data_IF_659745210941
#
_entry.id   IF_659745210941
#
_cell.length_a   1.000
_cell.length_b   1.000
_cell.length_c   1.000
_cell.angle_alpha   90.00
_cell.angle_beta   90.00
_cell.angle_gamma   90.00
#
_symmetry.space_group_name_H-M   'P 1'
#
loop_
_entity.id
_entity.type
_entity.pdbx_description
1 polymer ?
#
# COMPACT_ATOMS: atom_id res chain seq x y z
N UNK A 1 5.82 -8.56 10.97
CA UNK A 1 5.72 -8.41 9.22
C UNK A 1 4.42 -9.03 8.68
N UNK A 2 3.50 -8.20 8.30
CA UNK A 2 1.97 -8.90 7.73
C UNK A 2 2.21 -8.90 5.94
N UNK A 3 1.61 -9.67 5.35
CA UNK A 3 1.17 -10.45 4.05
C UNK A 3 0.09 -10.14 3.80
N UNK A 4 -0.79 -9.85 2.78
CA UNK A 4 -1.40 -10.02 1.63
C UNK A 4 -1.88 -10.74 0.50
N UNK A 5 -2.83 -10.96 0.42
CA UNK A 5 -3.16 -11.90 -1.36
C UNK A 5 -3.95 -11.17 -1.82
N UNK A 6 -3.28 -10.74 -2.96
CA UNK A 6 -4.01 -9.26 -4.20
C UNK A 6 -4.36 -10.36 -5.38
N UNK A 7 -5.62 -10.63 -5.50
CA UNK A 7 -6.08 -11.22 -6.67
C UNK A 7 -6.40 -10.33 -7.78
N UNK A 8 -6.29 -11.00 -9.11
CA UNK A 8 -6.77 -10.23 -10.33
C UNK A 8 -6.55 -11.19 -11.45
N UNK A 9 -6.78 -11.11 -12.39
CA UNK A 9 -7.74 -11.80 -13.70
C UNK A 9 -8.60 -12.86 -13.48
N UNK A 10 -9.87 -11.77 -13.09
CA UNK A 10 -10.87 -12.08 -12.50
C UNK A 10 -12.08 -12.66 -13.55
N UNK A 11 -12.62 -13.94 -13.54
CA UNK A 11 -13.71 -14.28 -14.54
C UNK A 11 -14.77 -15.02 -13.63
N UNK A 12 -16.21 -15.11 -14.60
CA UNK A 12 -17.32 -15.47 -13.56
C UNK A 12 -17.53 -16.61 -13.68
N UNK A 13 -17.00 -17.36 -14.73
CA UNK A 13 -16.81 -18.94 -14.59
C UNK A 13 -15.13 -19.37 -14.84
N UNK A 14 -14.74 -20.48 -14.36
CA UNK A 14 -13.48 -21.09 -14.25
C UNK A 14 -13.14 -21.07 -15.49
N UNK A 15 -13.66 -21.85 -16.46
CA UNK A 15 -13.62 -22.16 -17.52
C UNK A 15 -13.59 -20.95 -18.70
N UNK A 16 -13.99 -19.55 -18.59
CA UNK A 16 -14.31 -18.39 -19.39
C UNK A 16 -13.28 -18.03 -19.73
N UNK A 17 -12.84 -17.93 -20.84
CA UNK A 17 -11.91 -17.14 -21.63
C UNK A 17 -12.47 -15.89 -21.82
N UNK A 18 -11.10 -15.41 -20.86
CA UNK A 18 -11.10 -13.92 -20.83
C UNK A 18 -9.97 -12.78 -21.56
N UNK A 19 -11.11 -12.14 -22.55
CA UNK A 19 -10.74 -11.19 -23.61
C UNK A 19 -9.73 -9.96 -22.31
N UNK A 20 -8.66 -9.68 -22.46
CA UNK A 20 -7.17 -8.82 -21.47
C UNK A 20 -6.96 -9.49 -20.40
N UNK A 21 -7.82 -8.85 -19.10
CA UNK A 21 -7.29 -9.16 -17.53
C UNK A 21 -8.41 -9.24 -17.01
N UNK A 22 -9.63 -9.48 -17.61
CA UNK A 22 -10.76 -9.58 -16.17
C UNK A 22 -10.91 -8.78 -15.30
N UNK A 23 -11.48 -8.78 -14.27
CA UNK A 23 -11.77 -7.69 -13.01
C UNK A 23 -10.65 -8.19 -12.35
N UNK A 24 -10.40 -7.31 -11.32
CA UNK A 24 -9.28 -7.29 -10.28
C UNK A 24 -10.77 -7.77 -9.17
N UNK A 25 -9.81 -8.07 -8.02
CA UNK A 25 -10.38 -8.53 -7.08
C UNK A 25 -9.61 -7.63 -5.55
N UNK A 26 -10.08 -8.13 -4.38
CA UNK A 26 -9.41 -7.50 -3.22
C UNK A 26 -8.04 -8.15 -2.79
N UNK A 27 -7.43 -6.70 -2.08
CA UNK A 27 -6.40 -7.26 -1.39
C UNK A 27 -6.69 -7.78 -0.02
N UNK A 28 -6.56 -9.22 0.10
CA UNK A 28 -7.18 -9.72 1.88
C UNK A 28 -5.85 -9.94 2.44
N UNK A 29 -5.76 -9.18 3.63
CA UNK A 29 -5.17 -8.85 5.04
C UNK A 29 -5.75 -8.16 5.49
N UNK A 30 -4.73 -7.42 6.52
CA UNK A 30 -3.56 -8.77 6.93
C UNK A 30 -3.45 -10.19 7.16
N UNK A 31 -2.68 -10.35 6.65
CA UNK A 31 -2.04 -12.01 6.95
C UNK A 31 -0.93 -12.45 7.27
N UNK A 32 -0.78 -13.28 8.89
CA UNK A 32 0.21 -13.88 9.20
C UNK A 32 0.58 -14.84 7.99
N UNK A 33 0.49 -15.33 7.22
CA UNK A 33 0.56 -16.90 5.79
C UNK A 33 -0.15 -16.61 4.65
N UNK A 34 0.03 -16.87 3.61
CA UNK A 34 -0.55 -17.63 2.50
C UNK A 34 0.41 -18.94 1.87
N UNK A 35 -0.17 -20.08 2.19
CA UNK A 35 0.34 -20.60 2.03
C UNK A 35 -0.07 -21.70 1.00
N UNK A 36 0.41 -22.26 -0.38
CA UNK A 36 0.03 -22.84 -1.70
C UNK A 36 0.47 -24.51 -1.17
N UNK A 37 -0.61 -25.33 -1.06
CA UNK A 37 -0.52 -27.18 -0.99
C UNK A 37 -0.70 -27.28 -2.23
N UNK A 38 0.26 -28.22 -3.10
CA UNK A 38 0.23 -28.96 -4.49
C UNK A 38 -0.28 -28.32 -5.57
N UNK A 39 -0.34 -26.91 -5.68
CA UNK A 39 -0.99 -25.93 -6.44
C UNK A 39 -2.82 -26.27 -6.23
N UNK A 40 -3.76 -26.86 -5.50
CA UNK A 40 -4.54 -26.92 -5.38
C UNK A 40 -5.18 -26.47 -4.29
N UNK A 41 -4.68 -25.87 -2.92
CA UNK A 41 -5.29 -25.08 -1.92
C UNK A 41 -4.38 -24.42 -1.53
N UNK A 42 -4.70 -22.98 -1.24
CA UNK A 42 -4.44 -21.14 -0.69
C UNK A 42 -5.02 -21.56 0.20
N UNK A 43 -4.24 -21.80 1.09
CA UNK A 43 -4.41 -21.89 3.04
C UNK A 43 -3.89 -20.32 3.33
N UNK A 44 -4.89 -19.69 3.90
CA UNK A 44 -4.50 -18.05 4.66
C UNK A 44 -4.80 -18.40 6.28
N UNK A 45 -3.75 -17.45 7.03
CA UNK A 45 -4.01 -17.46 8.32
C UNK A 45 -4.14 -15.93 8.86
N UNK A 46 -5.04 -14.92 9.73
CA UNK A 46 -5.14 -14.31 9.92
C UNK A 46 -5.85 -14.11 11.03
N UNK A 47 -6.23 -12.48 12.08
CA UNK A 47 -6.80 -12.36 12.69
C UNK A 47 -8.65 -12.42 12.47
N UNK A 48 -9.21 -12.38 13.34
CA UNK A 48 -10.71 -13.21 13.39
C UNK A 48 -11.47 -12.47 12.44
N UNK A 49 -11.12 -10.59 12.89
CA UNK A 49 -11.79 -9.67 12.22
C UNK A 49 -11.47 -9.40 11.15
N UNK A 50 -10.37 -9.76 10.41
CA UNK A 50 -9.76 -10.35 9.45
C UNK A 50 -10.30 -10.75 8.54
N UNK A 51 -10.46 -12.46 9.29
CA UNK A 51 -11.34 -13.23 8.20
C UNK A 51 -12.73 -13.23 8.05
N UNK A 52 -13.34 -13.06 8.84
CA UNK A 52 -14.93 -12.78 9.02
C UNK A 52 -15.39 -11.31 8.06
N UNK A 53 -14.43 -10.45 7.77
CA UNK A 53 -14.57 -9.40 7.00
C UNK A 53 -14.29 -9.82 5.62
N UNK A 54 -13.51 -10.91 5.32
CA UNK A 54 -13.18 -11.41 3.73
C UNK A 54 -14.14 -12.74 3.31
N UNK A 55 -14.38 -13.13 4.64
CA UNK A 55 -15.05 -14.66 5.00
C UNK A 55 -16.24 -14.87 5.65
N UNK A 56 -17.29 -14.12 5.49
CA UNK A 56 -18.19 -14.03 6.63
C UNK A 56 -19.06 -14.72 6.49
N UNK A 57 -19.15 -15.69 5.67
CA UNK A 57 -20.43 -16.72 5.24
C UNK A 57 -19.10 -18.03 5.21
N UNK A 58 -18.03 -17.71 5.74
CA UNK A 58 -17.50 -19.17 5.76
C UNK A 58 -17.08 -19.77 7.57
N UNK A 59 -17.37 -21.19 7.91
CA UNK A 59 -17.09 -21.70 9.01
C UNK A 59 -15.72 -21.76 9.18
N UNK A 60 -15.00 -20.80 10.28
CA UNK A 60 -13.76 -20.95 10.50
C UNK A 60 -13.43 -21.24 11.65
N UNK A 61 -12.53 -21.92 12.50
CA UNK A 61 -12.57 -22.34 13.75
C UNK A 61 -11.39 -21.11 13.91
N UNK A 62 -11.67 -20.68 14.88
CA UNK A 62 -10.68 -19.93 15.86
C UNK A 62 -10.23 -19.70 17.05
N UNK A 63 -8.36 -19.67 17.11
CA UNK A 63 -8.12 -19.85 18.09
C UNK A 63 -7.18 -19.06 19.01
N UNK A 64 -7.03 -18.46 20.08
CA UNK A 64 -6.05 -17.18 20.64
C UNK A 64 -7.08 -16.38 19.56
N UNK A 65 -8.05 -16.10 18.86
CA UNK A 65 -8.06 -14.92 18.08
C UNK A 65 -7.45 -14.53 16.91
N UNK A 66 -6.76 -16.31 16.31
CA UNK A 66 -6.77 -16.19 14.66
C UNK A 66 -6.83 -17.79 14.42
N UNK A 67 -7.51 -17.32 13.08
CA UNK A 67 -8.06 -18.86 12.37
C UNK A 67 -7.10 -18.90 10.96
N UNK A 68 -7.37 -20.20 10.69
CA UNK A 68 -6.64 -20.53 9.50
C UNK A 68 -8.22 -20.92 8.15
N UNK A 69 -8.29 -20.05 7.04
CA UNK A 69 -9.08 -20.61 5.74
C UNK A 69 -8.50 -21.05 4.88
N UNK A 70 -8.60 -22.23 4.55
CA UNK A 70 -8.42 -23.21 3.53
C UNK A 70 -9.27 -23.18 2.03
N UNK A 71 -8.43 -22.55 0.93
CA UNK A 71 -9.65 -22.04 -0.33
C UNK A 71 -8.72 -23.29 -1.34
N UNK A 72 -9.90 -24.03 -1.89
CA UNK A 72 -9.38 -24.84 -2.64
C UNK A 72 -9.42 -24.37 -3.89
N UNK A 73 -8.75 -24.39 -4.84
CA UNK A 73 -8.69 -23.88 -6.55
C UNK A 73 -10.12 -24.61 -7.05
N UNK A 74 -10.35 -23.87 -8.21
CA UNK A 74 -11.73 -24.36 -9.24
C UNK A 74 -10.42 -24.43 -10.25
N UNK A 75 -9.80 -25.35 -10.62
CA UNK A 75 -9.36 -25.70 -11.76
C UNK A 75 -7.45 -25.18 -11.22
N UNK A 76 -7.61 -23.92 -12.53
CA UNK A 76 -6.06 -22.78 -11.72
C UNK A 76 -6.77 -21.40 -11.16
N UNK A 77 -8.08 -21.02 -11.03
CA UNK A 77 -8.40 -20.30 -10.13
C UNK A 77 -8.70 -20.07 -8.69
N UNK A 78 -8.65 -19.46 -8.23
CA UNK A 78 -9.01 -18.95 -6.91
C UNK A 78 -10.00 -18.59 -6.97
N UNK A 79 -11.60 -18.98 -6.04
CA UNK A 79 -12.33 -18.45 -6.62
C UNK A 79 -12.79 -17.63 -5.23
N UNK A 80 -13.73 -16.24 -4.63
CA UNK A 80 -13.58 -15.47 -3.85
C UNK A 80 -14.85 -14.47 -4.68
N UNK A 81 -16.12 -14.48 -4.00
CA UNK A 81 -17.03 -13.38 -3.80
C UNK A 81 -17.65 -13.99 -5.50
N UNK A 82 -17.91 -15.09 -5.41
CA UNK A 82 -18.61 -15.34 -6.76
C UNK A 82 -17.66 -15.44 -8.25
N UNK A 83 -16.72 -14.54 -8.13
CA UNK A 83 -15.12 -14.80 -9.16
C UNK A 83 -14.47 -15.74 -8.96
N UNK A 84 -13.73 -16.23 -9.94
CA UNK A 84 -12.55 -17.07 -10.38
C UNK A 84 -11.30 -16.45 -10.73
N UNK A 85 -10.61 -16.25 -9.95
CA UNK A 85 -9.03 -15.31 -10.02
C UNK A 85 -7.82 -16.31 -11.02
N UNK A 86 -7.66 -15.87 -12.04
CA UNK A 86 -6.36 -16.85 -12.52
C UNK A 86 -5.30 -16.45 -11.92
N UNK A 87 -5.03 -15.49 -11.18
CA UNK A 87 -3.54 -14.77 -11.21
C UNK A 87 -4.17 -14.05 -9.39
N UNK A 88 -2.57 -14.61 -8.47
CA UNK A 88 -2.37 -13.84 -7.24
C UNK A 88 -1.44 -13.58 -6.98
N UNK A 89 -0.89 -12.40 -6.30
CA UNK A 89 0.28 -11.81 -5.76
C UNK A 89 0.26 -12.37 -4.00
N UNK A 90 1.58 -12.06 -3.98
CA UNK A 90 1.75 -12.28 -2.16
C UNK A 90 2.44 -11.38 -2.06
N UNK A 91 2.20 -9.69 -1.25
CA UNK A 91 2.58 -8.80 -1.17
C UNK A 91 2.64 -8.41 0.40
N UNK A 92 3.49 -7.47 0.62
CA UNK A 92 3.35 -6.66 2.02
C UNK A 92 2.78 -5.41 1.71
N UNK A 93 2.10 -4.95 3.00
CA UNK A 93 1.44 -3.73 2.97
C UNK A 93 1.71 -2.63 1.80
N UNK A 94 3.16 -2.01 1.83
CA UNK A 94 3.47 -0.88 0.83
C UNK A 94 3.49 -1.75 -0.38
N UNK A 95 3.47 -2.90 -1.04
CA UNK A 95 3.27 -3.15 -2.44
C UNK A 95 1.75 -2.89 -2.66
N UNK A 96 0.62 -2.95 -1.47
CA UNK A 96 -0.97 -2.78 -2.48
C UNK A 96 -0.96 -1.24 -2.27
N UNK A 97 -0.56 -0.55 -1.42
CA UNK A 97 -1.01 1.38 -2.10
C UNK A 97 -0.36 0.73 -3.46
N UNK A 98 -1.20 0.98 -4.52
CA UNK A 98 -1.51 1.29 -5.72
C UNK A 98 -1.54 3.36 -5.53
N UNK A 99 -0.46 3.84 -5.76
CA UNK A 99 -0.58 5.21 -5.29
C UNK A 99 -0.64 6.13 -6.34
N UNK A 100 -1.90 5.53 -7.46
CA UNK A 100 -1.42 6.69 -8.85
C UNK A 100 -2.54 7.54 -8.45
N UNK A 101 -3.63 7.81 -7.29
CA UNK A 101 -4.15 8.85 -6.46
C UNK A 101 -3.39 9.55 -5.33
N UNK A 102 -2.47 9.17 -5.30
CA UNK A 102 -1.65 10.33 -4.32
C UNK A 102 0.00 10.10 -4.43
N UNK A 103 0.36 9.95 -6.13
CA UNK A 103 1.43 10.10 -6.21
C UNK A 103 1.75 11.82 -6.49
N UNK A 104 2.69 12.25 -5.55
CA UNK A 104 3.06 13.57 -5.93
C UNK A 104 4.65 13.85 -6.41
N UNK A 105 5.13 14.63 -6.94
CA UNK A 105 5.94 15.18 -7.43
C UNK A 105 6.67 16.27 -7.04
N UNK A 106 7.33 16.55 -6.14
CA UNK A 106 8.32 17.92 -5.88
C UNK A 106 8.82 18.98 -7.27
N UNK A 107 7.79 19.89 -7.26
CA UNK A 107 8.70 20.88 -8.62
C UNK A 107 9.87 22.14 -7.75
N UNK A 108 10.40 22.71 -8.52
CA UNK A 108 11.11 24.02 -8.35
C UNK A 108 9.87 25.13 -8.50
N UNK A 109 10.03 26.04 -7.26
CA UNK A 109 9.11 27.36 -6.85
C UNK A 109 9.06 28.40 -8.15
N UNK A 110 10.46 28.37 -8.65
CA UNK A 110 10.99 29.10 -10.14
C UNK A 110 10.88 29.11 -10.93
N UNK A 111 11.29 27.78 -11.65
CA UNK A 111 11.15 27.55 -12.93
C UNK A 111 10.61 26.27 -13.12
N UNK A 112 9.48 25.61 -12.41
CA UNK A 112 8.48 24.59 -12.43
C UNK A 112 9.42 23.39 -12.53
N UNK A 113 10.68 23.12 -13.18
CA UNK A 113 11.54 21.84 -13.20
C UNK A 113 11.14 20.76 -11.78
N UNK A 114 10.91 19.20 -12.09
CA UNK A 114 10.66 18.43 -11.41
C UNK A 114 12.30 17.90 -10.99
N UNK A 115 13.63 18.31 -11.78
CA UNK A 115 14.56 17.76 -11.79
C UNK A 115 15.49 18.87 -10.02
N UNK A 116 14.72 18.37 -9.45
CA UNK A 116 15.06 18.95 -7.99
C UNK A 116 16.07 17.80 -7.02
N UNK A 117 16.74 17.86 -6.42
CA UNK A 117 17.78 17.10 -5.98
C UNK A 117 18.04 17.66 -4.62
N UNK A 118 17.80 16.74 -3.30
CA UNK A 118 18.62 17.00 -1.52
C UNK A 118 20.18 16.62 -1.20
N UNK A 119 20.46 17.37 -0.29
CA UNK A 119 21.67 16.84 0.65
C UNK A 119 21.10 15.54 1.61
N UNK A 120 21.44 14.62 1.73
CA UNK A 120 21.31 13.74 2.34
C UNK A 120 22.57 13.02 3.10
N UNK A 121 22.18 12.22 4.31
CA UNK A 121 23.25 11.05 4.72
C UNK A 121 23.14 9.56 4.63
N UNK A 122 23.44 8.79 4.59
CA UNK A 122 23.76 7.64 3.76
C UNK A 122 24.73 6.82 4.86
N UNK A 123 23.82 5.64 5.50
CA UNK A 123 24.85 4.75 6.11
C UNK A 123 25.00 3.70 5.77
N UNK A 124 26.59 3.32 6.14
CA UNK A 124 26.60 1.34 5.34
C UNK A 124 25.97 0.68 6.13
N UNK A 125 25.07 -0.16 5.45
CA UNK A 125 24.87 -1.15 5.87
C UNK A 125 25.31 -2.54 6.01
N UNK A 126 26.18 -3.08 6.77
CA UNK A 126 26.69 -4.53 6.68
C UNK A 126 25.94 -5.47 6.37
N UNK A 127 24.76 -5.62 6.64
CA UNK A 127 24.34 -7.03 6.07
C UNK A 127 23.66 -7.12 5.30
N UNK A 128 23.35 -5.64 4.23
CA UNK A 128 23.00 -5.75 2.42
C UNK A 128 24.18 -5.30 2.10
N UNK A 129 25.54 -4.90 2.65
CA UNK A 129 26.54 -4.93 1.69
C UNK A 129 26.13 -3.16 0.93
N UNK A 130 25.75 -2.47 1.81
CA UNK A 130 24.71 -1.13 0.57
C UNK A 130 25.23 -0.11 1.28
N UNK A 131 25.25 0.95 0.90
CA UNK A 131 24.83 2.55 1.33
C UNK A 131 23.16 2.61 1.13
N UNK A 132 22.88 2.85 2.86
CA UNK A 132 21.11 3.28 2.71
C UNK A 132 21.09 4.69 3.03
N UNK A 133 19.74 5.48 2.43
CA UNK A 133 19.52 6.64 2.99
C UNK A 133 19.30 6.60 4.47
N UNK A 134 19.75 7.63 5.35
CA UNK A 134 19.37 7.54 6.46
C UNK A 134 17.99 8.62 6.64
N UNK A 135 18.87 9.55 5.87
CA UNK A 135 17.60 11.66 5.80
C UNK A 135 18.35 12.50 4.76
N UNK A 136 17.20 12.95 4.75
CA UNK A 136 17.38 14.42 3.53
C UNK A 136 17.57 15.54 4.70
N UNK A 137 18.17 16.72 4.25
CA UNK A 137 18.57 17.85 4.90
C UNK A 137 18.06 19.17 4.23
N UNK A 138 18.42 20.29 4.62
CA UNK A 138 17.66 21.41 4.20
C UNK A 138 18.20 21.91 2.86
N UNK A 139 19.31 21.36 2.36
CA UNK A 139 19.92 22.02 1.08
C UNK A 139 19.40 21.55 -0.25
N UNK A 140 18.54 22.17 -0.76
CA UNK A 140 17.62 21.78 -1.99
C UNK A 140 18.23 22.36 -3.07
N UNK A 141 18.46 21.49 -4.26
CA UNK A 141 19.13 22.16 -5.46
C UNK A 141 17.88 21.97 -6.54
N UNK A 142 17.46 23.30 -7.17
CA UNK A 142 17.35 22.63 -8.70
C UNK A 142 18.19 22.45 -9.73
N UNK A 143 18.29 21.42 -10.60
CA UNK A 143 19.77 21.01 -11.25
C UNK A 143 19.28 21.81 -12.86
N UNK A 144 18.26 22.39 -13.08
CA UNK A 144 17.67 23.08 -14.07
C UNK A 144 18.36 24.87 -14.37
N UNK A 145 17.87 25.43 -12.74
CA UNK A 145 17.68 26.53 -13.03
C UNK A 145 19.00 27.02 -11.35
N UNK A 146 19.41 26.37 -11.26
CA UNK A 146 20.64 26.13 -9.97
C UNK A 146 20.14 27.12 -9.44
N UNK A 147 18.81 27.19 -8.79
CA UNK A 147 18.34 27.62 -7.61
C UNK A 147 18.51 26.42 -6.29
N UNK A 148 18.92 26.94 -4.79
CA UNK A 148 19.20 26.38 -4.10
C UNK A 148 18.57 27.04 -2.79
N UNK A 149 17.96 26.30 -1.92
CA UNK A 149 17.02 27.10 -0.65
C UNK A 149 16.13 26.12 0.22
N UNK A 150 16.30 25.78 1.12
CA UNK A 150 15.37 24.81 2.16
C UNK A 150 13.98 24.90 1.98
N UNK A 151 13.64 26.08 1.49
CA UNK A 151 12.08 26.70 1.08
C UNK A 151 11.44 26.57 -0.37
N UNK A 152 11.86 25.73 -1.43
CA UNK A 152 12.13 26.03 -2.68
C UNK A 152 10.81 25.35 -3.69
N UNK A 153 10.68 23.68 -2.80
CA UNK A 153 9.36 22.68 -3.04
C UNK A 153 8.07 22.86 -3.18
N UNK A 154 7.72 23.21 -4.42
CA UNK A 154 6.09 22.53 -4.30
C UNK A 154 5.53 21.33 -4.67
N UNK A 155 4.84 20.89 -4.42
CA UNK A 155 3.99 19.34 -4.11
C UNK A 155 3.08 19.88 -5.17
N UNK A 156 3.28 18.82 -6.81
CA UNK A 156 2.40 18.63 -7.41
C UNK A 156 2.06 17.04 -7.50
N UNK A 157 0.93 16.99 -7.58
CA UNK A 157 -0.11 15.53 -8.38
C UNK A 157 1.02 15.53 -10.10
N UNK A 158 1.48 14.15 -10.22
CA UNK A 158 1.45 13.58 -11.52
C UNK A 158 0.82 14.62 -12.73
N UNK A 159 -0.13 14.87 -12.78
CA UNK A 159 -1.38 15.78 -13.60
C UNK A 159 -0.79 17.13 -13.78
N UNK A 160 -0.13 17.67 -12.32
CA UNK A 160 0.50 18.89 -12.17
C UNK A 160 -0.24 19.58 -11.48
N UNK A 161 -1.34 19.63 -10.49
CA UNK A 161 -2.58 19.82 -9.68
C UNK A 161 -1.59 19.98 -8.78
N UNK A 162 -2.02 21.52 -7.61
CA UNK A 162 -1.29 21.22 -6.26
C UNK A 162 -1.82 20.24 -5.56
N UNK A 163 -0.76 19.79 -4.93
CA UNK A 163 -0.74 18.97 -4.00
C UNK A 163 0.05 18.83 -2.46
N UNK A 164 -0.49 18.38 -1.63
CA UNK A 164 0.23 18.48 0.09
C UNK A 164 1.20 18.25 0.27
N UNK A 165 2.05 18.67 0.89
CA UNK A 165 3.39 18.33 1.02
C UNK A 165 3.66 16.82 2.29
N UNK A 166 3.81 16.02 1.55
CA UNK A 166 3.78 14.50 2.05
C UNK A 166 4.76 14.33 3.43
N UNK A 167 5.78 15.22 3.77
CA UNK A 167 6.38 15.38 4.55
C UNK A 167 5.90 15.92 5.33
N UNK A 168 4.81 17.27 5.32
CA UNK A 168 4.70 18.08 5.99
C UNK A 168 4.36 17.07 7.89
N UNK A 169 4.31 17.48 8.84
CA UNK A 169 4.09 16.48 9.72
C UNK A 169 2.35 16.77 10.19
N UNK A 170 2.22 15.56 10.16
CA UNK A 170 0.30 15.81 10.46
C UNK A 170 0.00 16.41 11.62
N UNK A 171 -0.82 17.40 11.31
CA UNK A 171 -1.48 18.49 12.12
C UNK A 171 -2.12 17.69 13.17
N UNK A 172 -2.21 17.26 14.03
CA UNK A 172 -3.41 16.65 15.08
C UNK A 172 -4.46 17.33 14.49
N UNK A 173 -5.90 16.85 14.34
CA UNK A 173 -6.72 17.73 14.27
C UNK A 173 -7.24 17.90 15.56
N UNK A 174 -7.18 19.29 15.25
CA UNK A 174 -7.86 20.00 16.59
C UNK A 174 -8.86 19.33 17.38
N UNK A 175 -8.18 19.23 18.91
CA UNK A 175 -8.75 18.62 19.72
C UNK A 175 -9.77 20.09 20.46
N UNK A 176 -10.70 19.77 20.26
CA UNK A 176 -12.45 20.54 20.48
C UNK A 176 -11.23 21.39 22.14
N UNK A 177 -11.03 22.59 22.18
CA UNK A 177 -11.06 23.16 23.40
C UNK A 177 -11.93 22.44 24.83
N UNK A 178 -10.88 22.37 25.79
CA UNK A 178 -11.85 21.56 26.91
C UNK A 178 -12.92 22.66 27.04
N UNK A 179 -14.56 22.50 27.28
CA UNK A 179 -15.19 23.67 27.78
C UNK A 179 -14.66 24.48 28.89
N UNK A 180 -15.35 25.89 28.50
CA UNK A 180 -14.56 26.76 29.49
C UNK A 180 -14.93 26.59 31.31
N UNK A 181 -14.17 26.06 31.81
CA UNK A 181 -14.55 26.21 33.72
C UNK A 181 -14.62 27.28 34.42
N UNK A 182 -15.56 28.15 33.45
CA UNK A 182 -15.87 29.42 34.72
C UNK A 182 -17.14 29.93 33.58
N UNK A 183 -18.27 28.97 34.34
CA UNK A 183 -19.86 29.31 34.44
C UNK A 183 -20.47 28.91 35.38
N UNK A 184 -19.84 29.26 36.61
CA UNK A 184 -20.45 28.86 37.91
C UNK A 184 -21.32 30.37 38.96
#
# INVERSE_FOLDING_TARGET
MSVYLYLFHGRATPDEDVESWGCEGPAIGPLDYVHTTYGSEVKIRGAEAILEKFFPDTEIHFHDGYGEHAIQLAGDCLPYDGKFYGDWSICTGDRLCSPAASRVKPVCDDCGSDNVTKDAVAAWDEPEQAWVLLSTYDSTTCQDCERESDDMLEWRTLDGAPAPDPDAPAIPANDPAPPDADAA
#
